data_IF_689573950397
#
_entry.id   IF_689573950397
#
_cell.length_a   1.000
_cell.length_b   1.000
_cell.length_c   1.000
_cell.angle_alpha   90.00
_cell.angle_beta   90.00
_cell.angle_gamma   90.00
#
_symmetry.space_group_name_H-M   'P 1'
#
loop_
_entity.id
_entity.type
_entity.pdbx_description
1 polymer ?
#
# COMPACT_ATOMS: atom_id res chain seq x y z
N UNK A 1 -7.12 0.42 -16.08
CA UNK A 1 -7.44 -0.47 -15.12
C UNK A 1 -8.54 -1.05 -15.93
N UNK A 2 -9.22 -1.11 -17.11
CA UNK A 2 -10.32 -1.67 -17.41
C UNK A 2 -9.60 -2.93 -18.40
N UNK A 3 -8.51 -3.18 -18.39
CA UNK A 3 -7.83 -4.83 -19.06
C UNK A 3 -6.97 -5.45 -18.20
N UNK A 4 -7.71 -5.53 -17.30
CA UNK A 4 -7.53 -6.48 -15.61
C UNK A 4 -7.36 -8.09 -16.70
N UNK A 5 -8.51 -7.95 -17.50
CA UNK A 5 -8.45 -9.23 -17.82
C UNK A 5 -7.38 -9.81 -18.58
N UNK A 6 -6.87 -9.29 -19.25
CA UNK A 6 -5.17 -9.98 -20.55
C UNK A 6 -4.42 -9.97 -19.09
N UNK A 7 -4.46 -10.14 -17.84
CA UNK A 7 -3.40 -10.37 -16.78
C UNK A 7 -3.41 -11.90 -15.86
N UNK A 8 -5.04 -12.61 -15.99
CA UNK A 8 -5.49 -13.84 -15.83
C UNK A 8 -5.19 -14.35 -16.61
N UNK A 9 -5.03 -15.89 -16.41
CA UNK A 9 -5.37 -16.91 -17.26
C UNK A 9 -6.76 -17.72 -17.44
N UNK A 10 -7.12 -17.69 -16.49
CA UNK A 10 -8.68 -18.41 -16.39
C UNK A 10 -9.37 -18.18 -16.86
N UNK A 11 -10.08 -18.79 -18.07
CA UNK A 11 -11.44 -17.70 -18.60
C UNK A 11 -12.78 -17.57 -18.53
N UNK A 12 -13.27 -18.05 -16.97
CA UNK A 12 -13.90 -17.87 -16.36
C UNK A 12 -13.78 -16.82 -15.72
N UNK A 13 -12.64 -16.11 -14.88
CA UNK A 13 -12.44 -14.73 -14.32
C UNK A 13 -11.64 -14.05 -15.50
N UNK A 14 -11.29 -14.41 -16.73
CA UNK A 14 -11.31 -12.81 -17.77
C UNK A 14 -12.82 -13.14 -18.04
N UNK A 15 -13.72 -13.38 -17.92
CA UNK A 15 -14.82 -12.84 -18.43
C UNK A 15 -15.71 -12.14 -17.14
N UNK A 16 -15.39 -12.47 -16.15
CA UNK A 16 -15.92 -12.01 -15.04
C UNK A 16 -15.27 -10.00 -15.33
N UNK A 17 -14.28 -10.07 -15.32
CA UNK A 17 -12.86 -8.62 -14.94
C UNK A 17 -13.59 -8.08 -16.18
N UNK A 18 -14.35 -8.70 -17.80
CA UNK A 18 -14.55 -7.82 -18.78
C UNK A 18 -15.96 -7.12 -18.37
N UNK A 19 -16.57 -8.41 -17.79
CA UNK A 19 -18.45 -7.77 -17.67
C UNK A 19 -18.30 -6.84 -16.57
N UNK A 20 -17.28 -6.83 -15.60
CA UNK A 20 -17.13 -5.64 -14.53
C UNK A 20 -16.23 -4.37 -14.94
N UNK A 21 -16.03 -4.27 -16.40
CA UNK A 21 -14.94 -3.28 -17.02
C UNK A 21 -14.01 -2.77 -16.27
N UNK A 22 -13.16 -4.23 -15.77
CA UNK A 22 -11.76 -4.35 -15.17
C UNK A 22 -11.98 -4.15 -13.36
N UNK A 23 -10.96 -3.95 -13.25
CA UNK A 23 -11.05 -3.89 -11.57
C UNK A 23 -10.86 -1.92 -11.08
N UNK A 24 -12.03 -2.21 -10.02
CA UNK A 24 -12.84 -1.41 -9.44
C UNK A 24 -13.95 -0.45 -10.66
N UNK A 25 -15.00 0.34 -9.79
CA UNK A 25 -15.96 1.41 -10.70
C UNK A 25 -14.95 2.08 -10.92
N UNK A 26 -15.74 2.43 -12.44
CA UNK A 26 -15.23 4.05 -12.75
C UNK A 26 -14.88 5.20 -11.85
N UNK A 27 -15.53 5.27 -10.61
CA UNK A 27 -15.45 6.38 -9.61
C UNK A 27 -14.08 6.25 -8.63
N UNK A 28 -13.99 4.69 -8.41
CA UNK A 28 -12.80 4.36 -7.68
C UNK A 28 -11.48 4.54 -7.99
N UNK A 29 -11.34 4.31 -9.45
CA UNK A 29 -10.12 4.25 -10.20
C UNK A 29 -9.32 5.39 -9.71
N UNK A 30 -9.46 6.63 -10.07
CA UNK A 30 -8.34 8.25 -9.46
C UNK A 30 -8.06 8.07 -8.18
N UNK A 31 -9.14 8.01 -7.29
CA UNK A 31 -8.93 7.63 -5.80
C UNK A 31 -7.77 6.76 -5.47
N UNK A 32 -7.59 5.41 -5.65
CA UNK A 32 -6.71 4.37 -6.22
C UNK A 32 -5.38 4.89 -5.98
N UNK A 33 -5.19 5.48 -7.28
CA UNK A 33 -4.00 5.71 -8.12
C UNK A 33 -3.50 6.92 -7.27
N UNK A 34 -4.83 8.02 -6.75
CA UNK A 34 -4.10 9.33 -5.54
C UNK A 34 -3.35 8.47 -4.44
N UNK A 35 -4.15 7.32 -4.18
CA UNK A 35 -3.72 6.64 -2.91
C UNK A 35 -1.93 6.33 -2.84
N UNK A 36 -1.56 5.48 -4.27
CA UNK A 36 -0.77 5.20 -4.46
C UNK A 36 0.45 5.82 -4.64
N UNK A 37 0.43 7.24 -5.07
CA UNK A 37 1.14 8.34 -5.32
C UNK A 37 1.60 8.71 -4.39
N UNK A 38 0.25 8.70 -3.23
CA UNK A 38 0.03 9.41 -1.68
C UNK A 38 1.54 8.52 -0.77
N UNK A 39 1.48 7.31 -1.36
CA UNK A 39 2.03 6.22 -0.22
C UNK A 39 3.43 5.88 -0.85
N UNK A 40 3.95 6.98 -2.06
CA UNK A 40 4.89 6.42 -2.47
C UNK A 40 5.19 5.55 -3.16
N UNK A 41 3.90 4.36 -3.88
CA UNK A 41 4.02 2.94 -3.90
C UNK A 41 4.43 3.13 -6.02
N UNK A 42 3.95 4.14 -6.06
CA UNK A 42 4.24 4.24 -7.99
C UNK A 42 4.40 5.66 -8.19
N UNK A 43 5.43 5.95 -9.07
CA UNK A 43 5.49 7.31 -9.47
C UNK A 43 5.98 7.75 -11.06
N UNK A 44 5.86 9.11 -10.88
CA UNK A 44 6.00 9.41 -12.31
C UNK A 44 7.43 9.34 -12.94
N UNK A 45 7.75 9.04 -13.87
CA UNK A 45 8.92 9.01 -14.88
C UNK A 45 9.28 9.26 -16.06
N UNK A 46 9.03 10.90 -16.81
CA UNK A 46 8.45 11.06 -17.73
C UNK A 46 7.41 11.41 -17.62
N UNK A 47 6.67 10.89 -18.80
CA UNK A 47 5.26 10.18 -19.39
C UNK A 47 4.40 8.72 -19.01
N UNK A 48 5.69 8.13 -17.79
CA UNK A 48 4.94 6.61 -17.60
C UNK A 48 4.80 6.95 -16.38
N UNK A 49 3.68 6.02 -15.41
CA UNK A 49 3.97 5.55 -14.11
C UNK A 49 4.76 4.38 -14.22
N UNK A 50 5.29 4.01 -13.27
CA UNK A 50 6.62 3.24 -12.68
C UNK A 50 5.93 2.87 -11.21
N UNK A 51 6.00 1.42 -11.19
CA UNK A 51 6.43 1.28 -9.40
C UNK A 51 7.74 1.58 -8.90
N UNK A 52 7.76 1.99 -7.63
CA UNK A 52 8.65 2.33 -6.86
C UNK A 52 9.09 0.54 -6.29
N UNK A 53 11.07 0.96 -5.59
CA UNK A 53 11.34 -0.34 -5.11
C UNK A 53 10.68 -0.90 -4.03
N UNK A 54 10.13 0.53 -3.40
CA UNK A 54 8.89 -0.05 -1.66
C UNK A 54 7.97 -1.14 -2.32
N UNK A 55 7.59 -0.70 -3.34
CA UNK A 55 6.27 -1.22 -4.14
C UNK A 55 6.45 -2.52 -4.75
N UNK A 56 7.60 -2.58 -5.30
CA UNK A 56 8.05 -4.14 -5.37
C UNK A 56 8.36 -5.19 -4.53
N UNK A 57 8.76 -4.65 -3.42
CA UNK A 57 9.62 -5.22 -2.58
C UNK A 57 8.37 -5.95 -1.73
N UNK A 58 7.03 -4.75 -1.15
CA UNK A 58 5.90 -5.32 -0.64
C UNK A 58 5.44 -6.51 -1.53
N UNK A 59 4.89 -6.16 -2.52
CA UNK A 59 4.18 -6.75 -3.59
C UNK A 59 5.46 -8.54 -3.78
N UNK A 60 6.77 -8.39 -3.80
CA UNK A 60 7.43 -9.62 -3.14
C UNK A 60 6.95 -10.30 -1.83
N UNK A 61 6.93 -9.62 -1.40
CA UNK A 61 6.43 -10.34 0.04
C UNK A 61 4.96 -10.72 0.75
N UNK A 62 4.07 -10.41 -0.44
CA UNK A 62 2.54 -10.90 -0.45
C UNK A 62 2.48 -11.96 -0.72
N UNK A 63 1.65 -13.01 -0.45
CA UNK A 63 0.53 -14.04 -1.23
C UNK A 63 0.33 -13.36 -2.52
N UNK A 64 1.04 -14.28 -3.37
CA UNK A 64 0.23 -14.29 -4.92
C UNK A 64 -1.31 -13.73 -5.43
N UNK A 65 -1.90 -14.54 -4.26
CA UNK A 65 -3.36 -14.36 -4.31
C UNK A 65 -3.78 -13.24 -4.15
N UNK A 66 -2.95 -12.67 -3.53
CA UNK A 66 -3.27 -10.90 -2.81
C UNK A 66 -3.27 -9.74 -4.04
N UNK A 67 -2.67 -10.35 -4.67
CA UNK A 67 -1.50 -9.54 -5.63
C UNK A 67 -2.26 -9.75 -6.86
N UNK A 68 -2.86 -11.13 -7.44
CA UNK A 68 -3.61 -11.54 -8.24
C UNK A 68 -4.96 -10.55 -8.76
N UNK A 69 -4.91 -10.15 -9.75
CA UNK A 69 -6.57 -9.92 -10.60
C UNK A 69 -7.51 -10.93 -10.62
N UNK A 70 -6.92 -11.57 -10.54
CA UNK A 70 -8.19 -13.02 -10.83
C UNK A 70 -8.96 -12.91 -9.41
N UNK A 71 -8.37 -12.66 -8.06
CA UNK A 71 -8.83 -13.01 -6.71
C UNK A 71 -9.79 -11.75 -6.90
N UNK A 72 -9.77 -10.60 -7.13
CA UNK A 72 -10.77 -9.73 -7.30
C UNK A 72 -12.15 -9.82 -8.07
N UNK A 73 -11.68 -10.77 -9.10
CA UNK A 73 -12.64 -11.20 -10.05
C UNK A 73 -13.89 -12.20 -9.31
N UNK A 74 -12.89 -13.08 -8.35
CA UNK A 74 -13.49 -13.85 -7.55
C UNK A 74 -14.57 -13.29 -6.73
N UNK A 75 -14.39 -12.20 -6.14
CA UNK A 75 -14.60 -11.35 -5.00
C UNK A 75 -15.97 -10.46 -5.67
N UNK A 76 -15.66 -9.92 -6.96
CA UNK A 76 -17.12 -9.07 -7.94
C UNK A 76 -17.82 -10.26 -8.08
N UNK A 77 -17.69 -11.42 -8.33
CA UNK A 77 -18.93 -12.53 -8.49
C UNK A 77 -19.44 -12.99 -7.47
N UNK A 78 -18.84 -13.10 -6.15
CA UNK A 78 -19.53 -13.33 -5.00
C UNK A 78 -19.88 -12.06 -4.73
N UNK A 79 -19.74 -10.94 -5.17
CA UNK A 79 -20.95 -10.07 -4.29
C UNK A 79 -22.04 -10.06 -5.44
N UNK A 80 -21.98 -10.43 -6.87
CA UNK A 80 -23.40 -10.87 -7.93
C UNK A 80 -24.23 -11.48 -6.99
N UNK A 81 -23.41 -13.09 -6.81
CA UNK A 81 -24.09 -13.68 -6.32
C UNK A 81 -24.86 -13.53 -4.84
N UNK A 82 -24.56 -12.64 -4.28
CA UNK A 82 -25.40 -12.27 -3.09
C UNK A 82 -26.52 -11.50 -3.78
N UNK A 83 -26.20 -10.32 -4.88
CA UNK A 83 -27.27 -9.58 -5.26
C UNK A 83 -28.72 -10.25 -6.23
N UNK A 84 -27.54 -11.55 -6.48
CA UNK A 84 -29.02 -12.20 -7.35
C UNK A 84 -29.71 -13.19 -6.41
N UNK A 85 -29.18 -13.29 -5.01
CA UNK A 85 -29.81 -14.06 -3.88
C UNK A 85 -29.64 -15.56 -3.86
N UNK A 86 -27.85 -15.92 -5.17
CA UNK A 86 -27.67 -17.62 -4.94
C UNK A 86 -27.07 -17.77 -3.47
N UNK A 87 -26.67 -16.64 -2.75
CA UNK A 87 -25.81 -16.66 -1.21
C UNK A 87 -26.60 -15.72 -0.61
N UNK A 88 -26.06 -16.03 0.28
CA UNK A 88 -26.34 -14.82 1.69
C UNK A 88 -24.84 -13.94 1.79
N UNK A 89 -25.07 -12.83 2.61
CA UNK A 89 -24.20 -11.96 2.91
C UNK A 89 -23.34 -12.55 4.12
N UNK A 90 -24.51 -13.24 5.27
CA UNK A 90 -23.74 -14.11 5.92
C UNK A 90 -22.97 -15.10 5.94
N UNK A 91 -23.15 -16.15 4.83
CA UNK A 91 -21.96 -16.95 4.46
C UNK A 91 -21.43 -16.47 3.48
N UNK A 92 -20.75 -15.46 3.00
CA UNK A 92 -19.74 -14.80 2.46
C UNK A 92 -18.77 -14.54 3.12
N UNK A 93 -19.53 -13.49 3.97
CA UNK A 93 -18.87 -13.01 5.27
C UNK A 93 -17.94 -14.18 6.10
N UNK A 94 -18.65 -15.12 6.47
CA UNK A 94 -18.26 -16.02 7.19
C UNK A 94 -16.52 -16.76 6.69
N UNK A 95 -16.98 -16.87 5.40
CA UNK A 95 -15.53 -17.35 4.70
C UNK A 95 -15.10 -16.16 4.68
N UNK A 96 -14.79 -15.12 4.67
CA UNK A 96 -13.75 -14.15 4.25
C UNK A 96 -13.63 -14.48 5.40
N UNK A 97 -13.90 -14.46 6.64
CA UNK A 97 -13.31 -13.89 7.91
C UNK A 97 -12.54 -15.25 8.26
N UNK A 98 -12.60 -16.30 7.94
CA UNK A 98 -11.90 -17.73 8.28
C UNK A 98 -10.61 -17.59 7.22
N UNK A 99 -10.65 -17.14 6.10
CA UNK A 99 -9.83 -16.53 5.25
C UNK A 99 -8.37 -15.63 5.87
N UNK A 100 -9.31 -14.50 6.25
CA UNK A 100 -8.68 -13.89 6.78
C UNK A 100 -7.74 -14.06 8.04
N UNK A 101 -8.41 -15.07 8.49
CA UNK A 101 -7.10 -15.50 9.89
C UNK A 101 -6.57 -16.39 9.43
N UNK A 102 -6.25 -17.25 8.57
CA UNK A 102 -5.23 -18.14 7.83
C UNK A 102 -4.42 -16.93 7.09
N UNK A 103 -4.56 -16.18 6.66
CA UNK A 103 -4.24 -15.35 5.93
C UNK A 103 -2.85 -14.39 7.11
N UNK A 104 -3.79 -13.58 8.03
CA UNK A 104 -3.11 -13.01 9.35
C UNK A 104 -2.12 -13.98 9.71
N UNK A 105 -2.36 -15.15 10.16
CA UNK A 105 -1.56 -16.77 11.09
C UNK A 105 -0.08 -16.44 10.39
N UNK A 106 0.02 -16.73 8.91
CA UNK A 106 0.75 -16.85 7.75
C UNK A 106 1.59 -15.88 7.52
N UNK A 107 0.96 -14.12 7.77
CA UNK A 107 2.10 -12.98 7.50
C UNK A 107 2.66 -12.73 8.81
N UNK A 108 2.10 -13.46 10.26
CA UNK A 108 2.89 -13.19 11.36
C UNK A 108 4.34 -14.11 11.30
N UNK A 109 4.50 -15.48 10.64
CA UNK A 109 5.49 -15.56 10.59
C UNK A 109 6.46 -15.25 9.06
N UNK A 110 6.08 -14.50 8.56
CA UNK A 110 6.43 -14.37 7.33
C UNK A 110 7.40 -12.95 7.19
N UNK A 111 9.11 -13.05 7.00
CA UNK A 111 9.55 -12.40 7.37
C UNK A 111 9.55 -11.13 6.06
N UNK A 112 9.18 -9.79 6.24
CA UNK A 112 9.34 -8.81 5.18
C UNK A 112 11.09 -8.11 5.08
N UNK A 113 11.40 -7.67 3.53
CA UNK A 113 12.38 -6.79 3.32
C UNK A 113 12.03 -6.03 2.96
N UNK A 114 12.04 -4.68 3.42
CA UNK A 114 11.72 -3.58 3.12
C UNK A 114 13.00 -2.55 3.10
N UNK A 115 12.87 -1.95 1.90
CA UNK A 115 14.20 -1.04 2.27
C UNK A 115 13.15 0.29 2.42
N UNK A 116 13.42 1.04 3.55
CA UNK A 116 12.57 1.92 3.72
C UNK A 116 13.49 3.62 3.72
N UNK A 117 12.42 4.29 3.28
CA UNK A 117 13.45 5.76 3.33
C UNK A 117 14.24 6.43 4.63
N UNK A 118 15.04 6.35 4.79
CA UNK A 118 15.82 6.88 5.66
C UNK A 118 15.32 8.06 6.41
N UNK A 119 14.62 7.86 7.93
CA UNK A 119 14.57 8.80 8.20
C UNK A 119 14.98 9.40 9.44
N UNK A 120 14.66 10.90 9.85
CA UNK A 120 15.69 11.04 10.82
C UNK A 120 15.37 9.95 12.43
N UNK A 121 16.40 10.59 13.09
CA UNK A 121 16.53 9.76 14.63
C UNK A 121 15.86 10.68 15.63
N UNK A 122 14.90 10.53 16.36
CA UNK A 122 14.13 11.25 17.69
C UNK A 122 15.39 11.62 18.28
N UNK A 123 15.11 13.14 18.52
CA UNK A 123 16.03 13.59 19.44
C UNK A 123 15.65 13.11 21.11
N UNK A 124 14.99 12.90 21.60
CA UNK A 124 14.76 12.18 22.78
C UNK A 124 14.48 11.14 23.15
N UNK A 125 14.29 10.04 21.86
CA UNK A 125 14.79 8.49 22.69
C UNK A 125 15.19 8.05 21.51
N UNK A 126 15.64 8.30 20.51
CA UNK A 126 16.83 7.53 19.48
C UNK A 126 15.80 7.20 18.24
N UNK A 127 14.55 6.49 18.57
CA UNK A 127 14.04 6.06 17.55
C UNK A 127 13.39 6.40 16.24
N UNK A 128 13.07 5.89 15.23
CA UNK A 128 12.79 6.41 13.90
C UNK A 128 11.36 7.42 14.04
N UNK A 129 11.52 8.54 13.30
CA UNK A 129 10.60 9.46 13.02
C UNK A 129 9.25 9.27 11.65
N UNK A 130 8.14 9.56 12.00
CA UNK A 130 7.32 9.82 11.05
C UNK A 130 7.25 11.44 10.49
N UNK A 131 6.99 11.42 9.07
CA UNK A 131 6.80 12.75 8.26
C UNK A 131 5.17 13.09 8.53
N UNK A 132 5.14 14.39 9.13
CA UNK A 132 3.09 14.48 9.16
C UNK A 132 3.50 16.26 8.97
N UNK A 133 1.97 16.58 8.52
CA UNK A 133 1.90 17.39 7.72
C UNK A 133 1.46 18.50 8.52
N UNK A 134 2.27 19.96 8.99
CA UNK A 134 1.47 21.00 10.33
C UNK A 134 1.14 22.45 9.68
N UNK A 135 0.76 22.99 10.14
CA UNK A 135 0.22 24.42 9.65
C UNK A 135 0.70 24.81 8.64
N UNK A 136 2.08 25.11 8.86
CA UNK A 136 2.40 25.61 8.72
C UNK A 136 4.24 25.28 7.58
N UNK A 137 4.31 24.06 8.39
CA UNK A 137 5.61 23.48 7.41
C UNK A 137 5.08 21.45 7.87
N UNK A 138 5.91 20.80 6.79
CA UNK A 138 5.91 19.43 7.45
C UNK A 138 6.93 19.27 8.48
N UNK A 139 6.33 18.71 9.22
CA UNK A 139 7.51 18.19 10.29
C UNK A 139 7.97 16.78 10.76
N UNK A 140 8.64 16.41 11.19
CA UNK A 140 9.42 14.70 11.98
C UNK A 140 8.41 15.17 13.34
N UNK A 141 7.64 13.63 13.23
CA UNK A 141 7.00 13.45 15.03
C UNK A 141 7.77 11.98 15.27
N UNK A 142 7.84 11.63 16.66
CA UNK A 142 8.23 10.27 16.77
C UNK A 142 7.34 9.64 16.51
N UNK A 143 7.42 7.77 15.78
CA UNK A 143 7.13 6.58 16.05
C UNK A 143 5.91 6.52 17.52
N UNK A 144 6.58 6.67 18.62
CA UNK A 144 6.31 6.13 19.36
C UNK A 144 5.51 7.65 20.23
N UNK A 145 4.69 7.92 19.58
CA UNK A 145 3.58 9.34 20.12
C UNK A 145 2.56 8.53 21.05
N UNK A 146 2.49 9.04 22.05
CA UNK A 146 1.91 8.76 23.54
C UNK A 146 3.34 8.84 24.47
N UNK A 147 4.67 7.84 24.18
CA UNK A 147 5.37 7.70 25.22
C UNK A 147 6.00 8.79 25.02
N UNK A 148 7.00 9.69 23.59
CA UNK A 148 7.49 10.17 23.57
C UNK A 148 7.30 11.33 22.35
N UNK A 149 7.33 12.87 23.01
CA UNK A 149 6.79 14.02 22.14
C UNK A 149 7.83 14.55 21.14
N UNK A 150 8.71 13.73 21.10
CA UNK A 150 9.52 14.05 20.23
C UNK A 150 9.44 14.79 18.62
N UNK A 151 9.81 16.04 18.45
CA UNK A 151 9.17 16.58 17.37
C UNK A 151 10.42 16.95 16.39
N UNK A 152 10.96 17.23 14.98
CA UNK A 152 11.90 17.77 14.08
C UNK A 152 11.51 18.96 12.99
N UNK A 153 11.53 19.65 12.87
CA UNK A 153 11.08 20.72 11.96
C UNK A 153 11.83 20.09 10.66
N UNK A 154 10.96 20.28 9.42
CA UNK A 154 11.98 19.75 8.32
C UNK A 154 12.96 20.49 7.26
N UNK A 155 12.58 21.80 7.63
CA UNK A 155 13.54 22.63 7.49
C UNK A 155 15.06 22.34 8.27
N UNK A 156 14.62 21.71 9.66
CA UNK A 156 16.15 21.94 10.10
C UNK A 156 16.85 21.03 9.63
N UNK A 157 16.55 19.49 9.88
CA UNK A 157 16.68 18.21 9.33
C UNK A 157 17.31 18.34 7.77
N UNK A 158 17.15 18.98 7.14
CA UNK A 158 17.45 19.29 5.80
C UNK A 158 19.14 20.35 5.85
N UNK A 159 18.75 21.48 6.57
CA UNK A 159 20.11 22.33 6.92
C UNK A 159 21.13 21.48 7.55
N UNK A 160 21.37 20.38 8.60
CA UNK A 160 22.18 19.26 9.08
C UNK A 160 22.63 18.20 8.01
N UNK A 161 21.88 17.75 7.54
CA UNK A 161 22.00 16.84 6.19
C UNK A 161 23.24 18.07 4.92
N UNK A 162 23.06 18.80 4.88
CA UNK A 162 24.15 19.58 4.02
C UNK A 162 25.35 19.60 4.89
N UNK A 163 25.13 20.03 6.20
CA UNK A 163 26.45 20.55 6.78
C UNK A 163 27.35 18.91 6.83
N UNK A 164 26.67 17.55 7.18
CA UNK A 164 27.15 16.75 7.30
C UNK A 164 27.72 15.66 5.84
N UNK A 165 26.94 16.15 4.98
CA UNK A 165 27.86 16.32 3.56
C UNK A 165 28.97 16.88 2.98
N UNK A 166 28.67 18.14 4.02
CA UNK A 166 30.00 19.14 3.61
C UNK A 166 31.54 18.82 4.36
N UNK A 167 31.04 17.90 5.33
CA UNK A 167 32.45 17.52 6.37
C UNK A 167 32.57 16.02 5.99
N UNK A 168 31.96 15.69 4.96
CA UNK A 168 32.70 14.01 4.98
C UNK A 168 33.52 13.80 3.06
N UNK A 169 33.53 15.67 2.98
CA UNK A 169 34.42 15.86 1.55
C UNK A 169 35.40 16.19 1.85
N UNK A 170 35.91 15.90 2.84
CA UNK A 170 37.69 16.48 3.25
C UNK A 170 37.97 15.53 3.56
#
# INVERSE_FOLDING_TARGET
MKNAASLVSDPQLKQVLRENAGLGTEATRAGILDTLFKRRLIERKKKAIQSTPLARELIAGLPEVLTSPGMTALWEQSLEDIAQGKTSLAVFMQKQAQWLLHLVERGKAQSLHLTLPKTPDCPNCGSRMRQRQGKTSPFWGCVNYLGCKGMLNDKAVTQSRKVRRANQKV
#
